data_IF_763883778136
#
_entry.id   IF_763883778136
#
_cell.length_a   1.000
_cell.length_b   1.000
_cell.length_c   1.000
_cell.angle_alpha   90.00
_cell.angle_beta   90.00
_cell.angle_gamma   90.00
#
_symmetry.space_group_name_H-M   'P 1'
#
loop_
_entity.id
_entity.type
_entity.pdbx_description
1 polymer ?
#
# COMPACT_ATOMS: atom_id res chain seq x y z
N UNK A 1 -8.06 -47.59 37.02
CA UNK A 1 -9.10 -47.20 36.06
C UNK A 1 -9.91 -46.16 36.34
N UNK A 2 -10.02 -45.55 35.00
CA UNK A 2 -10.44 -44.37 35.22
C UNK A 2 -12.20 -43.79 34.72
N UNK A 3 -13.10 -43.03 34.99
CA UNK A 3 -14.05 -42.84 34.62
C UNK A 3 -13.55 -41.88 33.01
N UNK A 4 -14.80 -41.55 32.21
CA UNK A 4 -14.82 -40.64 31.16
C UNK A 4 -14.71 -39.28 31.51
N UNK A 5 -14.76 -38.88 32.66
CA UNK A 5 -14.54 -37.58 33.32
C UNK A 5 -13.52 -37.35 33.92
N UNK A 6 -13.22 -38.59 34.56
CA UNK A 6 -11.29 -38.33 34.50
C UNK A 6 -10.29 -38.54 33.64
N UNK A 7 -10.62 -39.05 32.66
CA UNK A 7 -9.91 -39.40 31.61
C UNK A 7 -9.57 -38.11 30.87
N UNK A 8 -11.27 -37.51 30.73
CA UNK A 8 -11.13 -36.25 30.26
C UNK A 8 -10.49 -35.02 30.89
N UNK A 9 -10.70 -34.72 31.76
CA UNK A 9 -9.83 -34.23 32.89
C UNK A 9 -8.80 -34.22 32.78
N UNK A 10 -7.76 -35.38 32.41
CA UNK A 10 -6.13 -35.82 32.77
C UNK A 10 -5.51 -35.73 31.04
N UNK A 11 -6.47 -35.84 30.28
CA UNK A 11 -5.75 -35.64 28.73
C UNK A 11 -6.18 -33.78 28.78
N UNK A 12 -6.85 -32.86 29.39
CA UNK A 12 -6.90 -31.25 29.31
C UNK A 12 -8.50 -31.26 27.89
N UNK A 13 -9.22 -32.50 28.03
CA UNK A 13 -10.18 -32.23 26.88
C UNK A 13 -11.67 -31.96 27.47
N UNK A 14 -12.75 -31.99 26.87
CA UNK A 14 -13.92 -31.71 26.82
C UNK A 14 -14.21 -33.38 27.41
N UNK A 15 -15.39 -34.35 28.12
CA UNK A 15 -16.13 -35.39 27.93
C UNK A 15 -16.96 -35.51 26.27
N UNK A 16 -17.16 -34.27 26.21
CA UNK A 16 -17.90 -34.14 24.70
C UNK A 16 -16.92 -34.88 23.37
N UNK A 17 -15.46 -34.06 23.46
CA UNK A 17 -14.51 -34.45 22.63
C UNK A 17 -14.06 -36.03 22.68
N UNK A 18 -14.10 -36.41 24.16
CA UNK A 18 -14.16 -38.47 24.33
C UNK A 18 -14.93 -38.62 23.78
N UNK A 19 -16.40 -38.43 23.73
CA UNK A 19 -17.31 -39.30 22.99
C UNK A 19 -17.35 -38.72 21.69
N UNK A 20 -16.56 -38.07 21.08
CA UNK A 20 -16.71 -38.00 19.84
C UNK A 20 -15.75 -38.44 18.87
N UNK A 21 -14.44 -38.95 19.41
CA UNK A 21 -13.39 -40.25 19.61
C UNK A 21 -14.13 -41.16 18.91
N UNK A 22 -14.60 -41.18 20.09
CA UNK A 22 -15.15 -42.78 19.83
C UNK A 22 -16.51 -43.01 19.08
N UNK A 23 -17.03 -41.82 18.92
CA UNK A 23 -18.08 -41.85 18.07
C UNK A 23 -17.35 -42.12 16.55
N UNK A 24 -16.15 -41.55 16.28
CA UNK A 24 -15.35 -41.45 14.54
C UNK A 24 -14.37 -42.66 14.57
N UNK A 25 -14.15 -43.52 15.51
CA UNK A 25 -13.40 -44.76 16.28
C UNK A 25 -11.90 -44.17 16.71
N UNK A 26 -11.76 -43.13 16.65
CA UNK A 26 -9.98 -42.93 16.53
C UNK A 26 -9.93 -43.16 18.37
N UNK A 27 -10.59 -43.08 19.26
CA UNK A 27 -10.21 -43.67 20.25
C UNK A 27 -11.61 -44.90 20.59
N UNK A 28 -11.06 -46.13 21.16
CA UNK A 28 -11.32 -47.23 21.32
C UNK A 28 -12.33 -47.28 22.70
N UNK A 29 -13.59 -48.16 22.24
CA UNK A 29 -14.67 -48.11 23.68
C UNK A 29 -14.20 -48.97 24.15
N UNK A 30 -13.81 -48.85 25.85
CA UNK A 30 -13.45 -49.70 26.55
C UNK A 30 -14.65 -50.51 27.04
N UNK A 31 -14.60 -52.06 27.75
CA UNK A 31 -15.62 -52.57 28.05
C UNK A 31 -16.36 -52.19 29.14
N UNK A 32 -17.41 -52.78 29.26
CA UNK A 32 -17.82 -52.14 30.90
C UNK A 32 -17.47 -53.09 31.76
N UNK A 33 -16.99 -52.21 33.22
CA UNK A 33 -16.74 -53.35 34.45
C UNK A 33 -17.83 -53.59 35.04
N UNK A 34 -17.90 -54.12 36.13
CA UNK A 34 -19.01 -54.78 36.91
C UNK A 34 -19.83 -53.85 37.35
N UNK A 35 -19.53 -53.14 37.19
CA UNK A 35 -21.02 -52.11 37.40
C UNK A 35 -21.59 -51.13 36.95
N UNK A 36 -21.48 -51.39 35.60
CA UNK A 36 -21.69 -51.28 33.96
C UNK A 36 -20.95 -49.94 33.69
N UNK A 37 -20.24 -49.48 34.06
CA UNK A 37 -19.58 -48.10 33.96
C UNK A 37 -18.61 -48.84 33.02
N UNK A 38 -18.09 -47.59 32.27
CA UNK A 38 -17.20 -47.32 31.54
C UNK A 38 -15.92 -47.45 32.09
N UNK A 39 -14.67 -47.95 31.89
CA UNK A 39 -13.50 -47.97 32.72
C UNK A 39 -12.30 -47.83 31.45
N UNK A 40 -11.21 -46.68 31.63
CA UNK A 40 -10.32 -46.15 30.94
C UNK A 40 -9.44 -46.58 31.49
N UNK A 41 -8.04 -47.76 30.74
CA UNK A 41 -6.28 -47.66 31.27
C UNK A 41 -5.88 -46.55 31.37
N UNK A 42 -3.85 -46.72 31.37
CA UNK A 42 -3.21 -45.61 31.49
C UNK A 42 -3.30 -45.82 29.37
N UNK A 43 -3.38 -47.15 29.21
CA UNK A 43 -3.47 -46.79 27.46
C UNK A 43 -4.67 -46.45 26.71
N UNK A 44 -5.41 -45.76 27.31
CA UNK A 44 -6.64 -45.54 26.75
C UNK A 44 -6.09 -43.44 26.64
N UNK A 45 -5.67 -42.97 28.18
CA UNK A 45 -5.02 -42.06 28.51
C UNK A 45 -3.88 -41.52 27.99
N UNK A 46 -2.84 -42.50 27.31
CA UNK A 46 -2.22 -42.14 26.45
C UNK A 46 -2.61 -41.61 24.90
N UNK A 47 -3.15 -42.67 24.18
CA UNK A 47 -3.80 -42.35 23.20
C UNK A 47 -4.77 -40.97 23.22
N UNK A 48 -5.67 -40.48 24.00
CA UNK A 48 -6.20 -39.58 24.30
C UNK A 48 -5.37 -38.31 24.15
N UNK A 49 -4.34 -38.31 25.10
CA UNK A 49 -3.48 -37.31 25.03
C UNK A 49 -2.76 -36.91 23.35
N UNK A 50 -2.30 -38.14 23.05
CA UNK A 50 -1.84 -38.23 21.62
C UNK A 50 -3.00 -37.60 20.73
N UNK A 51 -4.02 -37.87 20.42
CA UNK A 51 -5.25 -37.39 19.71
C UNK A 51 -5.41 -35.86 19.99
N UNK A 52 -5.62 -35.53 21.48
CA UNK A 52 -5.36 -33.95 21.48
C UNK A 52 -4.21 -33.45 20.57
N UNK A 53 -3.19 -33.44 21.37
CA UNK A 53 -1.53 -33.13 21.24
C UNK A 53 -1.38 -32.61 19.55
N UNK A 54 -2.15 -33.88 18.41
CA UNK A 54 -2.05 -33.78 17.33
C UNK A 54 -3.11 -32.65 16.40
N UNK A 55 -4.23 -32.88 17.16
CA UNK A 55 -5.03 -32.26 16.77
C UNK A 55 -5.18 -30.84 17.01
N UNK A 56 -4.66 -30.39 18.11
CA UNK A 56 -4.25 -28.97 18.66
C UNK A 56 -3.45 -28.37 17.70
N UNK A 57 -2.30 -29.19 17.44
CA UNK A 57 -1.13 -28.59 16.56
C UNK A 57 -1.68 -28.67 15.21
N UNK A 58 -3.34 -28.68 14.98
CA UNK A 58 -4.12 -28.61 13.34
C UNK A 58 -3.85 -29.77 13.42
N UNK A 59 -3.18 -31.06 12.76
CA UNK A 59 -3.78 -31.76 12.30
C UNK A 59 -5.14 -32.31 12.30
N UNK A 60 -5.25 -32.71 10.75
CA UNK A 60 -6.34 -33.66 10.49
C UNK A 60 -6.69 -34.72 11.20
N UNK A 61 -7.51 -34.93 11.85
CA UNK A 61 -8.51 -36.52 12.40
C UNK A 61 -8.05 -37.54 11.55
N UNK A 62 -8.22 -37.69 10.46
CA UNK A 62 -8.54 -38.81 9.60
C UNK A 62 -6.52 -38.95 9.76
N UNK A 63 -5.83 -38.15 9.34
CA UNK A 63 -4.18 -38.48 9.30
C UNK A 63 -3.85 -38.39 11.19
N UNK A 64 -4.45 -38.03 12.27
CA UNK A 64 -4.46 -38.85 13.49
C UNK A 64 -4.09 -39.91 13.48
N UNK A 65 -5.62 -40.38 12.95
CA UNK A 65 -5.98 -41.87 12.76
C UNK A 65 -4.69 -42.96 12.22
N UNK A 66 -4.07 -42.73 11.18
CA UNK A 66 -3.25 -43.25 10.53
C UNK A 66 -1.88 -42.90 11.38
N UNK A 67 -1.49 -42.05 11.83
CA UNK A 67 -0.50 -41.99 12.63
C UNK A 67 -0.16 -42.81 13.94
N UNK A 68 -1.79 -42.88 14.65
CA UNK A 68 -1.99 -43.82 16.02
C UNK A 68 -2.01 -44.86 15.60
N UNK A 69 -2.11 -45.71 14.27
CA UNK A 69 -2.52 -47.02 13.82
C UNK A 69 -0.91 -47.87 13.21
N UNK A 70 0.01 -46.58 13.32
CA UNK A 70 1.42 -46.85 12.34
C UNK A 70 2.34 -47.24 13.91
N UNK A 71 3.47 -48.57 12.96
CA UNK A 71 4.42 -48.31 13.70
C UNK A 71 5.01 -47.36 14.59
N UNK A 72 6.09 -47.36 15.46
CA UNK A 72 6.53 -46.47 16.26
C UNK A 72 7.47 -45.44 15.57
N UNK A 73 8.36 -46.38 14.61
CA UNK A 73 9.70 -45.83 13.58
C UNK A 73 8.40 -44.69 12.50
N UNK A 74 7.79 -45.12 11.97
CA UNK A 74 6.89 -44.54 11.33
C UNK A 74 5.90 -43.30 11.86
N UNK A 75 5.78 -43.37 13.18
CA UNK A 75 4.93 -42.49 13.68
C UNK A 75 6.16 -41.39 14.38
N UNK A 76 7.01 -41.89 14.43
CA UNK A 76 8.24 -40.76 14.51
C UNK A 76 8.41 -40.11 13.19
N UNK A 77 8.74 -40.84 12.03
CA UNK A 77 8.69 -39.96 11.05
C UNK A 77 7.84 -38.91 10.38
N UNK A 78 6.62 -39.40 10.69
CA UNK A 78 5.16 -38.90 10.41
C UNK A 78 5.04 -37.28 11.54
N UNK A 79 5.42 -37.67 12.76
CA UNK A 79 5.53 -36.51 13.52
C UNK A 79 6.43 -35.09 12.99
N UNK A 80 7.95 -35.97 12.98
CA UNK A 80 9.04 -34.97 12.27
C UNK A 80 9.00 -34.22 10.36
N UNK A 81 7.64 -35.02 9.49
CA UNK A 81 7.18 -34.37 8.59
C UNK A 81 5.77 -33.19 8.92
N UNK A 82 5.25 -33.65 9.88
CA UNK A 82 4.24 -32.46 10.58
C UNK A 82 5.10 -31.21 11.23
N UNK A 83 6.10 -31.49 11.88
CA UNK A 83 6.49 -30.29 12.71
C UNK A 83 7.76 -29.50 11.30
N UNK A 84 8.17 -29.98 10.31
CA UNK A 84 8.86 -29.69 9.04
C UNK A 84 7.54 -28.72 8.63
N UNK A 85 6.81 -29.07 8.12
CA UNK A 85 5.73 -28.25 7.11
C UNK A 85 5.31 -27.34 8.55
N UNK A 86 4.65 -27.41 9.81
CA UNK A 86 4.40 -26.08 10.62
C UNK A 86 5.35 -25.32 10.53
N UNK A 87 7.30 -26.06 10.57
CA UNK A 87 8.09 -24.48 10.40
C UNK A 87 8.18 -23.85 9.00
N UNK A 88 7.87 -25.00 7.71
CA UNK A 88 7.58 -23.80 6.72
C UNK A 88 6.60 -23.00 6.72
N UNK A 89 5.16 -23.13 7.46
CA UNK A 89 4.24 -22.47 7.47
C UNK A 89 4.55 -21.05 7.80
N UNK A 90 5.29 -21.15 9.36
CA UNK A 90 5.69 -20.11 10.72
C UNK A 90 6.11 -19.06 9.76
N UNK A 91 7.51 -19.94 8.70
CA UNK A 91 8.17 -18.89 7.83
C UNK A 91 7.61 -18.20 6.83
N UNK A 92 6.34 -18.83 6.30
CA UNK A 92 5.23 -17.93 5.26
C UNK A 92 4.58 -17.19 5.80
N UNK A 93 4.07 -17.46 7.10
CA UNK A 93 3.19 -16.47 7.63
C UNK A 93 4.00 -15.14 8.45
N UNK A 94 5.35 -15.15 8.76
CA UNK A 94 6.59 -14.44 9.19
C UNK A 94 7.24 -13.60 7.84
N UNK A 95 7.01 -13.86 6.55
CA UNK A 95 7.12 -13.53 5.44
C UNK A 95 5.61 -12.38 5.10
N UNK A 96 4.83 -12.99 5.46
CA UNK A 96 3.34 -12.30 5.04
C UNK A 96 3.21 -11.27 5.96
N UNK A 97 3.73 -11.31 7.22
CA UNK A 97 3.76 -10.20 8.78
C UNK A 97 4.43 -9.18 7.76
N UNK A 98 5.73 -9.74 7.75
CA UNK A 98 6.98 -8.22 6.95
C UNK A 98 6.46 -7.71 5.91
N UNK A 99 5.28 -8.37 5.29
CA UNK A 99 5.57 -7.95 4.05
C UNK A 99 3.99 -6.76 4.19
N UNK A 100 3.01 -7.33 5.33
CA UNK A 100 2.32 -6.40 5.69
C UNK A 100 2.65 -5.43 6.37
N UNK A 101 3.62 -5.56 7.56
CA UNK A 101 4.52 -4.41 7.85
C UNK A 101 4.75 -3.49 7.33
N UNK A 102 5.32 -3.71 5.91
CA UNK A 102 6.09 -2.73 4.90
C UNK A 102 5.23 -2.17 4.18
N UNK A 103 3.51 -3.10 3.85
CA UNK A 103 2.46 -2.23 3.00
C UNK A 103 1.83 -1.26 4.72
N UNK A 104 1.90 -1.69 5.77
CA UNK A 104 1.54 -0.64 7.08
C UNK A 104 2.22 -0.03 7.17
N UNK A 105 3.50 -0.10 7.29
CA UNK A 105 4.42 0.92 7.92
C UNK A 105 4.82 1.99 6.20
N UNK A 106 3.99 2.07 5.09
CA UNK A 106 3.91 2.23 3.76
C UNK A 106 2.74 3.81 4.18
N UNK A 107 2.59 4.10 5.34
CA UNK A 107 2.30 5.69 5.59
C UNK A 107 3.92 6.71 5.46
N UNK A 108 4.82 5.35 6.05
CA UNK A 108 6.17 6.31 6.27
C UNK A 108 7.22 5.40 5.71
N UNK A 109 6.82 4.53 4.53
CA UNK A 109 7.48 3.76 4.10
C UNK A 109 7.51 3.59 2.71
N UNK A 110 6.25 3.75 2.34
CA UNK A 110 5.96 3.57 0.61
C UNK A 110 6.54 5.29 0.05
N UNK A 111 6.83 5.92 1.06
CA UNK A 111 7.18 7.76 1.12
C UNK A 111 8.38 7.84 1.27
N UNK A 112 9.46 8.35 0.59
CA UNK A 112 10.84 9.08 0.99
C UNK A 112 10.69 9.89 2.02
N UNK A 113 11.09 10.22 2.87
CA UNK A 113 11.30 11.25 4.44
C UNK A 113 11.12 12.34 3.69
N UNK A 114 11.54 12.94 2.54
CA UNK A 114 11.83 14.23 1.67
C UNK A 114 10.35 14.64 1.25
N UNK A 115 9.46 13.07 0.95
CA UNK A 115 8.09 13.71 0.23
C UNK A 115 7.28 14.20 2.09
N UNK A 116 7.24 13.37 2.78
CA UNK A 116 7.01 13.33 4.38
C UNK A 116 7.05 14.75 4.27
N UNK A 117 8.14 14.93 4.56
CA UNK A 117 8.34 16.52 5.09
C UNK A 117 7.63 17.78 4.04
N UNK A 118 7.86 17.49 2.91
CA UNK A 118 6.86 18.25 1.64
C UNK A 118 5.45 18.25 2.27
N UNK A 119 5.03 16.80 2.74
CA UNK A 119 3.59 16.93 2.95
C UNK A 119 3.40 17.74 3.84
N UNK A 120 4.44 17.85 5.14
CA UNK A 120 3.99 18.16 5.99
C UNK A 120 4.71 20.13 6.31
N UNK A 121 4.91 19.99 5.63
CA UNK A 121 5.22 21.80 5.18
C UNK A 121 3.62 22.06 4.31
N UNK A 122 3.12 21.69 3.68
CA UNK A 122 1.51 21.66 2.81
C UNK A 122 0.69 21.95 4.18
N UNK A 123 1.09 20.68 5.20
CA UNK A 123 -0.08 21.31 6.17
C UNK A 123 0.11 22.50 6.99
N UNK A 124 1.28 22.53 6.84
CA UNK A 124 1.87 23.53 8.08
C UNK A 124 1.04 25.04 7.44
N UNK A 125 1.38 25.15 5.82
CA UNK A 125 0.53 26.21 5.16
C UNK A 125 -1.66 25.97 5.61
N UNK A 126 -1.45 25.33 5.77
CA UNK A 126 -3.39 24.93 6.08
C UNK A 126 -3.84 24.45 4.89
N UNK A 127 -3.43 23.68 4.17
CA UNK A 127 -3.59 22.78 3.00
C UNK A 127 -4.93 21.56 3.85
N UNK A 128 -5.81 21.40 3.10
CA UNK A 128 -6.73 20.37 3.77
C UNK A 128 -6.33 18.80 3.80
N UNK A 129 -6.46 18.27 4.76
CA UNK A 129 -6.25 16.95 4.76
C UNK A 129 -6.83 16.19 3.79
N UNK A 130 -7.73 15.96 3.05
CA UNK A 130 -8.31 15.74 1.95
C UNK A 130 -7.47 15.67 0.90
N UNK A 131 -6.57 17.11 0.41
CA UNK A 131 -5.79 17.80 -0.62
C UNK A 131 -4.58 16.80 -0.37
N UNK A 132 -4.47 16.64 1.17
CA UNK A 132 -2.94 16.00 1.37
C UNK A 132 -3.04 14.77 0.82
N UNK A 133 -4.22 14.38 1.42
CA UNK A 133 -4.47 12.39 0.87
C UNK A 133 -4.12 12.54 -0.75
N UNK A 134 -4.71 13.26 -1.66
CA UNK A 134 -4.48 13.48 -3.10
C UNK A 134 -3.14 13.20 -3.35
N UNK A 135 -2.64 14.49 -2.91
CA UNK A 135 -0.81 14.80 -3.12
C UNK A 135 -0.38 13.85 -2.79
N UNK A 136 -0.85 12.83 -1.70
CA UNK A 136 0.19 11.93 -1.44
C UNK A 136 0.12 10.52 -1.88
N UNK A 137 -1.44 9.87 -2.48
CA UNK A 137 -1.20 9.24 -3.80
C UNK A 137 -0.63 9.52 -5.37
N UNK A 138 -0.82 10.50 -5.52
CA UNK A 138 -0.02 10.84 -6.31
C UNK A 138 1.88 10.99 -6.49
N UNK A 139 1.95 11.22 -5.53
CA UNK A 139 3.61 10.85 -5.03
C UNK A 139 4.17 9.37 -4.44
N UNK A 140 2.99 8.61 -4.37
CA UNK A 140 2.93 6.97 -3.89
C UNK A 140 3.40 6.56 -5.75
N UNK A 141 2.82 6.84 -6.80
CA UNK A 141 3.04 6.47 -7.96
C UNK A 141 4.57 6.92 -8.14
N UNK A 142 4.16 8.25 -8.25
CA UNK A 142 5.90 8.40 -9.12
C UNK A 142 7.08 8.32 -7.89
N UNK A 143 7.08 7.95 -6.73
CA UNK A 143 8.18 7.18 -6.07
C UNK A 143 8.10 5.86 -6.56
N UNK A 144 7.21 5.34 -6.54
CA UNK A 144 6.74 3.66 -6.99
C UNK A 144 7.50 3.95 -9.03
N UNK A 145 7.87 4.77 -9.57
CA UNK A 145 8.45 4.78 -11.16
C UNK A 145 9.71 5.30 -11.09
N UNK A 146 10.17 6.56 -10.45
CA UNK A 146 11.46 7.41 -10.38
C UNK A 146 11.65 7.38 -9.00
N UNK A 147 12.09 6.71 -8.77
CA UNK A 147 12.34 6.28 -7.29
C UNK A 147 13.90 6.91 -6.95
N UNK A 148 14.75 6.81 -8.14
CA UNK A 148 16.10 8.03 -7.84
C UNK A 148 15.89 9.38 -7.48
N UNK A 149 14.74 9.88 -8.63
CA UNK A 149 14.51 11.08 -9.03
C UNK A 149 13.61 11.51 -7.78
N UNK A 150 13.27 11.15 -6.81
CA UNK A 150 12.09 11.27 -6.40
C UNK A 150 12.51 12.81 -4.88
N UNK A 151 14.06 12.45 -4.89
CA UNK A 151 14.39 13.26 -3.68
C UNK A 151 15.19 15.03 -4.60
N UNK A 152 14.88 14.75 -5.65
CA UNK A 152 15.65 16.19 -6.45
C UNK A 152 14.23 16.38 -6.74
N UNK A 153 13.02 15.70 -7.40
CA UNK A 153 12.03 16.49 -7.44
C UNK A 153 11.17 17.11 -6.49
N UNK A 154 11.25 16.39 -4.96
CA UNK A 154 11.14 17.30 -4.21
C UNK A 154 11.66 18.05 -3.20
N UNK A 155 13.03 18.52 -4.04
CA UNK A 155 13.40 19.47 -3.39
C UNK A 155 13.42 21.06 -4.00
N UNK A 156 13.23 20.39 -5.47
CA UNK A 156 12.41 21.08 -6.56
C UNK A 156 11.34 22.23 -6.01
N UNK A 157 10.09 21.13 -5.76
CA UNK A 157 9.20 21.69 -4.99
C UNK A 157 8.69 22.61 -3.62
N UNK A 158 10.00 22.17 -2.54
CA UNK A 158 10.32 22.72 -1.65
C UNK A 158 10.87 23.75 -2.02
N UNK A 159 11.62 24.15 -2.36
CA UNK A 159 12.03 26.03 -3.00
C UNK A 159 11.00 26.61 -3.95
N UNK A 160 9.91 25.87 -4.63
CA UNK A 160 8.78 26.21 -5.17
C UNK A 160 7.81 27.01 -4.28
N UNK A 161 7.57 26.01 -2.89
CA UNK A 161 6.95 26.26 -1.97
C UNK A 161 7.47 27.95 -0.90
N UNK A 162 8.63 27.93 -1.39
CA UNK A 162 9.33 29.71 -0.52
C UNK A 162 8.08 30.89 -2.05
N UNK A 163 7.98 30.60 -2.73
CA UNK A 163 7.32 31.11 -3.61
C UNK A 163 5.86 31.53 -3.20
N UNK A 164 5.17 32.90 -2.62
CA UNK A 164 4.34 33.48 -2.04
C UNK A 164 3.18 33.06 -3.01
N UNK A 165 3.30 33.39 -4.68
CA UNK A 165 2.14 32.27 -5.23
C UNK A 165 1.69 31.14 -5.23
N UNK A 166 2.93 30.42 -4.90
CA UNK A 166 2.82 29.00 -4.95
C UNK A 166 2.03 28.13 -3.88
N UNK A 167 2.32 29.22 -2.59
CA UNK A 167 1.73 28.75 -1.42
C UNK A 167 0.28 29.07 -1.42
N UNK A 168 -0.43 30.55 -2.03
CA UNK A 168 -1.50 31.15 -2.23
C UNK A 168 -2.57 29.59 -3.53
N UNK A 169 -1.24 29.32 -4.23
CA UNK A 169 -2.03 28.01 -5.25
C UNK A 169 -2.82 27.25 -4.16
N UNK A 170 -1.21 26.44 -3.56
CA UNK A 170 -2.43 25.32 -2.64
C UNK A 170 -3.40 25.57 -2.08
N UNK A 171 -3.39 26.71 -1.31
CA UNK A 171 -4.60 27.37 -0.56
C UNK A 171 -5.44 27.40 -1.31
N UNK A 172 -5.73 27.73 -2.61
CA UNK A 172 -7.04 27.97 -3.35
C UNK A 172 -7.40 26.24 -3.96
N UNK A 173 -6.59 25.90 -4.16
CA UNK A 173 -6.81 24.29 -5.38
C UNK A 173 -7.12 23.32 -3.80
N UNK A 174 -6.51 23.70 -2.46
CA UNK A 174 -7.02 22.67 -1.67
C UNK A 174 -8.96 23.22 -1.24
N UNK A 175 -9.27 24.50 -1.17
CA UNK A 175 -10.36 25.18 -1.02
C UNK A 175 -11.20 24.37 -2.02
N UNK A 176 -10.78 24.55 -3.40
CA UNK A 176 -11.65 23.94 -4.51
C UNK A 176 -12.16 22.31 -4.11
N UNK A 177 -10.95 21.73 -3.52
CA UNK A 177 -11.41 19.94 -3.83
C UNK A 177 -12.31 20.44 -2.07
N UNK A 178 -12.60 20.78 -1.48
CA UNK A 178 -13.14 20.71 -0.10
C UNK A 178 -14.65 21.24 -0.58
N UNK A 179 -14.71 22.44 -1.41
CA UNK A 179 -16.10 22.93 -1.79
C UNK A 179 -16.03 23.10 -3.51
N UNK A 180 -16.30 22.07 -4.12
CA UNK A 180 -16.03 21.82 -5.45
C UNK A 180 -17.20 22.71 -5.82
N UNK A 181 -17.29 23.64 -6.46
CA UNK A 181 -18.37 24.66 -7.39
C UNK A 181 -18.64 26.20 -7.33
N UNK A 182 -17.03 26.45 -6.74
CA UNK A 182 -16.60 28.00 -6.61
C UNK A 182 -16.52 28.48 -7.99
N UNK A 183 -17.16 28.83 -8.98
CA UNK A 183 -16.21 28.87 -10.53
C UNK A 183 -15.40 30.48 -10.54
N UNK A 184 -15.91 31.34 -9.65
CA UNK A 184 -15.26 32.39 -9.24
C UNK A 184 -13.59 32.10 -8.73
N UNK A 185 -13.24 31.15 -7.84
CA UNK A 185 -12.44 30.32 -6.91
C UNK A 185 -10.84 29.73 -8.73
N UNK A 186 -12.07 29.33 -9.79
CA UNK A 186 -11.34 28.33 -10.76
C UNK A 186 -10.76 29.71 -11.72
N UNK A 187 -11.63 30.84 -11.50
CA UNK A 187 -11.12 31.77 -12.36
C UNK A 187 -9.32 32.35 -11.56
N UNK A 188 -9.54 32.62 -10.45
CA UNK A 188 -8.83 33.01 -9.42
C UNK A 188 -7.30 32.13 -9.44
N UNK A 189 -7.58 30.36 -9.52
CA UNK A 189 -6.73 29.64 -9.43
C UNK A 189 -6.05 29.50 -11.12
N UNK A 190 -7.12 29.87 -12.04
CA UNK A 190 -6.01 30.49 -13.33
C UNK A 190 -5.74 31.23 -13.35
N UNK A 191 -5.98 32.64 -13.23
CA UNK A 191 -4.81 33.78 -13.05
C UNK A 191 -4.08 33.40 -12.29
N UNK A 192 -3.58 32.61 -11.05
CA UNK A 192 -2.09 32.69 -10.23
C UNK A 192 -1.53 31.45 -11.19
N UNK A 193 -2.22 30.34 -11.76
CA UNK A 193 -1.43 29.13 -12.62
C UNK A 193 -0.63 30.27 -13.71
N UNK A 194 -1.90 30.83 -14.59
CA UNK A 194 -0.70 31.69 -15.84
C UNK A 194 0.17 32.46 -15.29
N UNK A 195 0.45 33.09 -14.08
CA UNK A 195 1.63 33.96 -13.73
C UNK A 195 2.26 33.28 -13.52
N UNK A 196 2.26 32.27 -12.55
CA UNK A 196 3.51 30.79 -12.67
C UNK A 196 4.30 29.96 -13.99
N UNK A 197 3.36 29.80 -14.98
CA UNK A 197 3.70 29.41 -15.68
C UNK A 197 4.19 30.22 -16.47
N UNK A 198 3.96 31.70 -17.09
CA UNK A 198 4.35 33.03 -17.98
C UNK A 198 6.16 32.75 -17.25
N UNK A 199 6.46 32.81 -15.80
CA UNK A 199 7.52 32.91 -15.00
C UNK A 199 8.30 32.38 -15.57
N UNK A 200 7.32 30.69 -15.79
CA UNK A 200 8.53 29.33 -15.79
C UNK A 200 8.80 29.27 -17.08
N UNK A 201 7.85 29.76 -18.02
CA UNK A 201 8.42 29.77 -19.53
C UNK A 201 9.41 30.71 -19.56
N UNK A 202 9.05 31.76 -19.04
CA UNK A 202 10.04 32.79 -19.63
C UNK A 202 11.58 32.29 -18.62
N UNK A 203 11.64 31.74 -17.71
CA UNK A 203 12.97 31.55 -17.35
C UNK A 203 13.28 30.15 -17.77
N UNK A 204 12.87 29.29 -19.35
CA UNK A 204 13.03 28.08 -19.67
C UNK A 204 13.35 27.02 -18.78
N UNK A 205 12.41 26.84 -17.59
CA UNK A 205 11.97 25.96 -17.06
C UNK A 205 10.64 24.76 -17.27
N UNK A 206 9.82 25.39 -18.51
CA UNK A 206 9.06 23.92 -18.83
C UNK A 206 9.41 23.18 -19.90
N UNK A 207 8.75 22.09 -19.55
CA UNK A 207 8.77 21.21 -20.96
C UNK A 207 9.92 20.20 -20.07
N UNK A 208 10.56 19.96 -19.29
CA UNK A 208 11.51 19.06 -18.62
C UNK A 208 10.70 18.63 -17.39
N UNK A 209 9.76 17.35 -17.39
CA UNK A 209 9.52 16.77 -16.39
C UNK A 209 10.69 15.08 -17.02
N UNK A 210 10.70 14.99 -15.73
CA UNK A 210 11.78 13.19 -16.14
C UNK A 210 10.41 12.24 -16.15
N UNK A 211 9.63 12.29 -16.17
CA UNK A 211 8.28 11.17 -16.43
C UNK A 211 7.98 10.85 -17.99
N UNK A 212 7.80 9.72 -18.07
CA UNK A 212 7.48 9.46 -19.58
C UNK A 212 6.03 9.82 -19.80
N UNK A 213 5.24 9.36 -20.94
CA UNK A 213 4.05 9.57 -21.75
C UNK A 213 2.81 8.84 -20.70
N UNK A 214 3.59 7.34 -21.05
CA UNK A 214 2.19 6.74 -19.73
C UNK A 214 1.96 7.33 -18.23
N UNK A 215 3.34 7.90 -17.73
CA UNK A 215 3.10 8.34 -15.85
C UNK A 215 2.55 9.30 -16.20
N UNK A 216 2.50 10.53 -17.23
CA UNK A 216 1.86 11.88 -17.26
C UNK A 216 -0.03 11.86 -18.05
N UNK A 217 -0.19 10.71 -18.53
CA UNK A 217 -1.51 10.30 -18.60
C UNK A 217 -1.97 9.53 -17.24
N UNK A 218 -1.29 8.57 -16.60
CA UNK A 218 -1.94 7.88 -15.36
C UNK A 218 -2.20 8.92 -14.29
N UNK A 219 -1.22 10.36 -14.27
CA UNK A 219 -0.94 11.69 -13.19
C UNK A 219 -2.25 12.14 -13.62
N UNK A 220 -2.64 12.56 -15.08
CA UNK A 220 -3.55 13.54 -14.82
C UNK A 220 -4.99 12.84 -15.16
N UNK A 221 -5.00 11.52 -15.57
CA UNK A 221 -6.64 10.95 -15.30
C UNK A 221 -6.57 10.51 -13.74
N UNK A 222 -6.32 10.88 -12.79
CA UNK A 222 -6.49 10.34 -11.37
C UNK A 222 -6.49 11.54 -10.97
N UNK A 223 -5.83 12.76 -11.38
CA UNK A 223 -6.15 14.16 -11.02
C UNK A 223 -7.97 14.46 -11.48
N UNK A 224 -8.28 14.09 -12.39
CA UNK A 224 -9.31 14.26 -12.74
C UNK A 224 -10.74 13.73 -12.11
N UNK A 225 -10.22 11.76 -11.96
CA UNK A 225 -11.24 11.63 -11.17
C UNK A 225 -11.05 11.90 -9.99
N UNK A 226 -10.09 12.19 -9.02
CA UNK A 226 -10.01 12.86 -7.75
C UNK A 226 -10.83 14.30 -7.40
N UNK A 227 -10.58 15.00 -8.35
CA UNK A 227 -10.80 16.91 -8.21
C UNK A 227 -11.45 16.80 -9.48
N UNK A 228 -12.89 16.53 -9.90
CA UNK A 228 -13.60 16.81 -11.03
C UNK A 228 -13.36 18.17 -11.67
N UNK A 229 -13.06 19.20 -10.55
CA UNK A 229 -12.94 20.69 -10.89
C UNK A 229 -11.63 20.92 -11.73
N UNK A 230 -11.16 20.39 -11.67
CA UNK A 230 -9.45 20.01 -12.31
C UNK A 230 -9.52 20.14 -14.02
N UNK A 231 -11.03 19.70 -14.95
CA UNK A 231 -11.29 19.33 -15.80
C UNK A 231 -11.64 20.70 -16.38
N UNK A 232 -12.19 21.12 -15.15
CA UNK A 232 -12.83 22.73 -16.03
C UNK A 232 -11.96 23.69 -15.98
N UNK A 233 -11.10 23.73 -14.88
CA UNK A 233 -9.63 24.41 -14.55
C UNK A 233 -8.30 24.65 -16.28
N UNK A 234 -8.70 22.72 -16.07
CA UNK A 234 -7.83 22.95 -17.69
C UNK A 234 -8.01 23.12 -19.16
N UNK A 235 -9.38 23.25 -18.94
CA UNK A 235 -10.26 23.82 -20.00
C UNK A 235 -9.87 25.55 -20.09
N UNK A 236 -10.06 26.15 -19.04
CA UNK A 236 -9.89 27.71 -18.53
C UNK A 236 -8.38 28.22 -18.75
N UNK A 237 -7.28 27.19 -18.82
CA UNK A 237 -5.90 27.08 -19.12
C UNK A 237 -5.66 26.99 -20.26
N UNK A 238 -6.36 25.99 -21.11
CA UNK A 238 -6.30 26.11 -22.40
C UNK A 238 -6.41 27.08 -23.63
N UNK A 239 -7.76 27.84 -22.82
CA UNK A 239 -8.14 28.65 -23.11
C UNK A 239 -7.27 30.22 -23.67
N UNK A 240 -6.58 30.03 -22.24
CA UNK A 240 -5.51 30.90 -22.19
C UNK A 240 -3.94 30.68 -22.66
N UNK A 241 -3.93 29.56 -23.66
CA UNK A 241 -3.07 29.35 -24.31
C UNK A 241 -1.86 28.20 -23.49
N UNK A 242 -2.71 27.57 -22.22
CA UNK A 242 -1.96 26.75 -21.81
C UNK A 242 -2.27 25.53 -21.63
N UNK A 243 -1.64 24.28 -21.94
CA UNK A 243 -1.55 23.08 -22.03
C UNK A 243 -1.27 21.96 -20.90
N UNK A 244 -2.13 21.14 -20.51
CA UNK A 244 -1.49 20.11 -19.47
C UNK A 244 -1.10 20.74 -18.00
N UNK A 245 -1.49 19.69 -17.59
CA UNK A 245 -1.07 19.62 -15.90
C UNK A 245 0.75 19.31 -15.50
N UNK A 246 0.47 17.80 -15.57
CA UNK A 246 1.81 17.38 -15.18
C UNK A 246 3.31 17.66 -16.01
N UNK A 247 2.67 17.72 -17.51
CA UNK A 247 3.67 18.57 -18.49
C UNK A 247 3.04 19.63 -18.96
N UNK A 248 3.19 20.74 -18.66
CA UNK A 248 2.90 21.94 -19.41
C UNK A 248 3.43 22.90 -20.49
N UNK A 249 2.33 23.35 -21.91
CA UNK A 249 3.10 23.43 -22.49
C UNK A 249 2.58 24.34 -23.06
N UNK A 250 3.10 25.36 -23.68
CA UNK A 250 2.74 26.32 -24.46
C UNK A 250 1.80 26.17 -25.79
N UNK A 251 0.36 26.40 -25.81
CA UNK A 251 -0.44 25.95 -26.84
C UNK A 251 0.31 27.71 -28.35
N UNK A 252 1.05 27.37 -29.12
CA UNK A 252 1.18 28.17 -30.32
C UNK A 252 -0.13 29.25 -30.56
N UNK A 253 0.63 30.59 -30.21
CA UNK A 253 -0.48 31.57 -30.71
C UNK A 253 -1.19 31.73 -32.16
N UNK A 254 -0.70 30.74 -33.34
CA UNK A 254 -1.43 30.62 -34.60
C UNK A 254 -2.70 29.45 -34.45
N UNK A 255 -2.66 28.81 -33.55
CA UNK A 255 -3.90 27.90 -33.21
C UNK A 255 -5.08 29.06 -32.26
N UNK A 256 -4.59 29.78 -31.80
CA UNK A 256 -5.90 30.95 -30.89
C UNK A 256 -5.95 31.99 -31.61
N UNK A 257 -5.84 32.45 -33.11
CA UNK A 257 -6.33 33.39 -33.49
C UNK A 257 -6.59 34.82 -33.41
N UNK A 258 -5.01 35.17 -32.56
CA UNK A 258 -4.64 36.59 -32.41
C UNK A 258 -3.39 36.78 -32.89
N UNK A 259 -2.73 37.55 -33.75
CA UNK A 259 -1.35 37.72 -34.51
C UNK A 259 -0.95 38.72 -33.19
N UNK A 260 0.16 38.54 -32.31
CA UNK A 260 1.35 39.78 -31.95
C UNK A 260 2.51 38.79 -32.33
N UNK A 261 3.28 39.87 -33.03
CA UNK A 261 4.72 39.30 -33.65
C UNK A 261 5.85 39.41 -32.33
N UNK A 262 5.84 38.68 -32.47
CA UNK A 262 7.73 38.27 -31.18
C UNK A 262 8.58 37.86 -32.28
N UNK A 263 10.15 38.89 -32.61
CA UNK A 263 10.83 38.91 -33.15
C UNK A 263 11.69 37.28 -32.42
N UNK A 264 11.58 36.00 -33.21
CA UNK A 264 12.59 35.15 -33.01
C UNK A 264 14.50 35.83 -33.14
N UNK A 265 15.15 35.72 -31.73
CA UNK A 265 16.45 35.78 -32.01
C UNK A 265 17.33 34.38 -31.82
N UNK A 266 18.29 34.26 -32.98
CA UNK A 266 18.60 32.92 -33.35
C UNK A 266 19.61 32.50 -32.16
N UNK A 267 19.40 31.53 -31.61
CA UNK A 267 19.95 30.46 -30.67
C UNK A 267 21.68 30.68 -30.51
N UNK A 268 21.83 30.50 -29.28
CA UNK A 268 22.91 30.08 -29.05
C UNK A 268 23.56 28.99 -28.03
N UNK A 269 23.99 27.98 -28.48
CA UNK A 269 25.04 26.97 -28.07
C UNK A 269 24.58 26.44 -26.39
N UNK A 270 24.56 25.58 -26.48
CA UNK A 270 24.69 24.67 -25.07
C UNK A 270 25.78 24.66 -24.18
N UNK A 271 25.97 25.34 -22.75
CA UNK A 271 27.05 24.52 -22.01
C UNK A 271 27.03 24.68 -20.47
N UNK A 272 26.51 23.82 -19.66
CA UNK A 272 27.00 22.47 -19.76
C UNK A 272 26.96 22.07 -18.02
N UNK A 273 26.68 20.75 -17.76
CA UNK A 273 26.89 19.98 -16.91
C UNK A 273 26.42 18.59 -17.14
N UNK A 274 27.66 18.07 -17.76
CA UNK A 274 28.41 16.86 -17.81
C UNK A 274 29.54 16.03 -17.24
N UNK A 275 29.21 15.54 -16.53
CA UNK A 275 30.80 14.94 -16.20
C UNK A 275 30.99 14.89 -14.49
N UNK A 276 30.55 13.64 -13.75
CA UNK A 276 30.97 13.15 -12.65
C UNK A 276 30.25 12.08 -12.44
N UNK A 277 30.53 10.97 -13.72
CA UNK A 277 30.73 9.30 -13.44
C UNK A 277 31.38 8.36 -14.54
N UNK A 278 32.82 8.37 -13.96
CA UNK A 278 33.84 7.45 -14.73
C UNK A 278 34.95 8.00 -13.59
N UNK A 279 35.05 6.87 -12.68
CA UNK A 279 36.10 6.89 -11.87
C UNK A 279 35.88 5.80 -10.74
#
# INVERSE_FOLDING_TARGET
MLTISQLAAYAGVTVRAVRHYHKIGLLPEPGRDRSGYRSYNSGAVVRLIRIHTLADAGVPLARVQELLDAEPDEFEDGVQKIDKELRAEIRRLQDSRRRLARLAAGDHLALPPSVLGYLDLLRAHGVSERYIEMERDAWIMIAAQVPELIDVIIAAKHKELDDPDAQKLYSLVSEAVDHPNGEELLYEIADLLERIYSRAYEAGQLGVDPFDEKLVELLDSVMIESAPEAARLLEIMEERGWKGWTRIEQVPTERLGLQASVKAVPGHAVAGVGDALEG
#
